data_IF_912768654419
#
_entry.id   IF_912768654419
#
_cell.length_a   1.000
_cell.length_b   1.000
_cell.length_c   1.000
_cell.angle_alpha   90.00
_cell.angle_beta   90.00
_cell.angle_gamma   90.00
#
_symmetry.space_group_name_H-M   'P 1'
#
loop_
_entity.id
_entity.type
_entity.pdbx_description
1 polymer ?
#
# COMPACT_ATOMS: atom_id res chain seq x y z
N UNK A 1 -85.28 -38.91 -8.05
CA UNK A 1 -84.81 -38.02 -7.99
C UNK A 1 -84.66 -37.12 -6.79
N UNK A 2 -85.06 -37.21 -5.78
CA UNK A 2 -84.95 -36.74 -4.36
C UNK A 2 -83.55 -36.68 -3.62
N UNK A 3 -83.37 -38.16 -3.47
CA UNK A 3 -82.07 -39.10 -2.76
C UNK A 3 -81.07 -38.68 -3.79
N UNK A 4 -80.81 -38.35 -4.98
CA UNK A 4 -79.51 -37.87 -6.25
C UNK A 4 -79.48 -36.79 -5.68
N UNK A 5 -80.35 -35.78 -5.85
CA UNK A 5 -80.40 -33.98 -4.92
C UNK A 5 -79.72 -34.28 -3.91
N UNK A 6 -80.25 -35.06 -2.82
CA UNK A 6 -79.29 -35.40 -1.03
C UNK A 6 -77.77 -35.10 -1.26
N UNK A 7 -77.43 -36.49 -2.13
CA UNK A 7 -76.31 -37.16 -2.06
C UNK A 7 -75.56 -36.19 -2.93
N UNK A 8 -75.83 -35.35 -3.93
CA UNK A 8 -75.09 -33.82 -4.67
C UNK A 8 -74.54 -33.31 -3.72
N UNK A 9 -75.89 -32.59 -2.41
CA UNK A 9 -75.82 -31.64 -1.77
C UNK A 9 -74.45 -31.81 -0.86
N UNK A 10 -74.44 -33.08 -0.50
CA UNK A 10 -73.60 -33.51 0.59
C UNK A 10 -72.51 -33.99 0.39
N UNK A 11 -72.19 -33.82 -1.25
CA UNK A 11 -70.66 -34.17 -1.74
C UNK A 11 -70.32 -32.73 -2.11
N UNK A 12 -71.01 -31.71 -2.30
CA UNK A 12 -70.49 -30.15 -2.71
C UNK A 12 -70.15 -29.69 -1.23
N UNK A 13 -71.51 -29.81 -0.27
CA UNK A 13 -70.18 -29.43 1.37
C UNK A 13 -69.26 -30.05 1.84
N UNK A 14 -69.13 -31.18 1.37
CA UNK A 14 -68.26 -31.90 1.68
C UNK A 14 -66.87 -31.90 1.25
N UNK A 15 -67.14 -31.26 -0.22
CA UNK A 15 -65.60 -30.67 -0.99
C UNK A 15 -65.48 -29.08 -0.63
N UNK A 16 -65.82 -28.40 -0.34
CA UNK A 16 -65.95 -27.10 0.52
C UNK A 16 -65.18 -27.04 1.51
N UNK A 17 -64.92 -28.15 2.54
CA UNK A 17 -64.78 -27.91 3.73
C UNK A 17 -63.29 -28.77 3.67
N UNK A 18 -63.04 -29.11 2.89
CA UNK A 18 -61.31 -29.94 2.73
C UNK A 18 -60.23 -28.80 2.83
N UNK A 19 -60.62 -27.96 2.46
CA UNK A 19 -59.76 -26.89 2.85
C UNK A 19 -59.55 -25.98 4.19
N UNK A 20 -60.40 -25.88 4.90
CA UNK A 20 -60.84 -24.89 6.39
C UNK A 20 -60.01 -25.86 7.66
N UNK A 21 -59.58 -27.19 7.20
CA UNK A 21 -59.26 -28.14 8.46
C UNK A 21 -57.11 -28.50 8.32
N UNK A 22 -56.51 -28.18 7.67
CA UNK A 22 -55.39 -28.09 7.69
C UNK A 22 -54.49 -27.23 8.85
N UNK A 23 -53.51 -27.51 9.50
CA UNK A 23 -52.51 -27.16 9.73
C UNK A 23 -52.05 -26.17 8.39
N UNK A 24 -51.95 -25.10 8.35
CA UNK A 24 -50.88 -24.48 7.87
C UNK A 24 -49.52 -24.92 7.84
N UNK A 25 -48.65 -25.63 6.90
CA UNK A 25 -47.31 -26.27 6.88
C UNK A 25 -46.42 -24.78 6.66
N UNK A 26 -46.31 -24.04 7.95
CA UNK A 26 -45.05 -23.13 7.53
C UNK A 26 -44.30 -23.40 6.72
N UNK A 27 -43.94 -23.55 5.62
CA UNK A 27 -42.82 -23.75 4.37
C UNK A 27 -41.84 -22.32 5.65
N UNK A 28 -40.46 -22.86 5.91
CA UNK A 28 -39.86 -22.35 6.42
C UNK A 28 -38.84 -21.56 5.42
N UNK A 29 -39.49 -19.75 5.78
CA UNK A 29 -38.67 -18.99 4.87
C UNK A 29 -36.85 -19.47 4.42
N UNK A 30 -36.78 -19.57 3.26
CA UNK A 30 -35.14 -19.94 2.53
C UNK A 30 -34.07 -19.04 3.49
N UNK A 31 -33.71 -19.63 4.40
CA UNK A 31 -32.50 -18.23 4.63
C UNK A 31 -31.69 -18.01 3.54
N UNK A 32 -31.66 -16.85 3.38
CA UNK A 32 -31.03 -16.20 2.58
C UNK A 32 -29.62 -16.62 2.70
N UNK A 33 -28.45 -17.28 1.61
CA UNK A 33 -27.12 -17.62 1.44
C UNK A 33 -26.73 -16.26 1.29
N UNK A 34 -26.00 -15.99 2.52
CA UNK A 34 -25.37 -14.87 1.61
C UNK A 34 -23.79 -15.30 1.03
N UNK A 35 -24.27 -14.61 -0.20
CA UNK A 35 -22.72 -14.97 -1.42
C UNK A 35 -22.03 -13.59 -0.58
N UNK A 36 -20.71 -14.64 -0.33
CA UNK A 36 -19.32 -14.39 0.03
C UNK A 36 -18.88 -14.21 -1.61
N UNK A 37 -18.56 -12.43 -1.21
CA UNK A 37 -18.43 -11.54 -2.34
C UNK A 37 -16.74 -12.11 -2.87
N UNK A 38 -16.69 -13.10 -3.92
CA UNK A 38 -15.26 -13.59 -3.95
C UNK A 38 -13.94 -12.58 -4.32
N UNK A 39 -14.50 -11.40 -4.62
CA UNK A 39 -13.53 -10.17 -4.87
C UNK A 39 -12.50 -9.38 -3.41
N UNK A 40 -13.61 -9.85 -2.93
CA UNK A 40 -12.86 -8.60 -1.21
C UNK A 40 -12.60 -9.97 -0.34
N UNK A 41 -11.39 -10.18 -0.02
CA UNK A 41 -10.92 -11.09 0.79
C UNK A 41 -10.33 -10.22 1.56
N UNK A 42 -9.95 -10.88 3.28
CA UNK A 42 -9.14 -10.58 4.38
C UNK A 42 -7.82 -11.24 5.19
N UNK A 43 -6.91 -10.87 4.92
CA UNK A 43 -5.89 -12.07 4.98
C UNK A 43 -5.27 -11.80 6.53
N UNK A 44 -4.84 -12.57 7.13
CA UNK A 44 -3.27 -11.80 8.18
C UNK A 44 -2.30 -11.49 7.54
N UNK A 45 -1.22 -11.39 7.93
CA UNK A 45 0.41 -11.03 7.19
C UNK A 45 0.74 -12.62 6.68
N UNK A 46 0.40 -13.86 7.02
CA UNK A 46 0.75 -15.15 6.13
C UNK A 46 0.23 -15.23 5.12
N UNK A 47 -1.28 -14.46 4.69
CA UNK A 47 -1.90 -14.65 3.76
C UNK A 47 -3.42 -15.60 4.03
N UNK A 48 -3.36 -16.06 5.17
CA UNK A 48 -4.34 -16.89 5.38
C UNK A 48 -5.73 -16.01 5.78
N UNK A 49 -6.98 -16.60 5.04
CA UNK A 49 -7.89 -15.96 4.80
C UNK A 49 -8.69 -15.63 6.24
N UNK A 50 -9.08 -14.27 6.78
CA UNK A 50 -9.75 -14.05 8.00
C UNK A 50 -11.43 -13.82 7.71
N UNK A 51 -12.28 -14.48 8.36
CA UNK A 51 -13.31 -14.21 8.81
C UNK A 51 -13.82 -12.79 9.10
N UNK A 52 -13.66 -12.10 8.45
CA UNK A 52 -14.19 -10.66 9.32
C UNK A 52 -14.54 -9.31 8.12
N UNK A 53 -14.79 -8.71 8.58
CA UNK A 53 -15.07 -7.28 7.67
C UNK A 53 -14.12 -6.67 7.65
N UNK A 54 -14.07 -6.36 5.98
CA UNK A 54 -13.08 -5.46 5.17
C UNK A 54 -13.08 -4.46 5.54
N UNK A 55 -12.02 -3.57 5.94
CA UNK A 55 -12.05 -2.24 6.09
C UNK A 55 -12.18 -1.65 5.15
N UNK A 56 -13.86 -0.40 5.56
CA UNK A 56 -14.27 0.22 4.84
C UNK A 56 -13.21 1.25 3.98
N UNK A 57 -12.72 1.27 2.55
CA UNK A 57 -11.99 1.81 2.11
C UNK A 57 -13.01 2.68 0.83
N UNK A 58 -12.43 3.90 1.01
CA UNK A 58 -12.25 4.61 -0.34
C UNK A 58 -11.63 4.61 -1.56
N UNK A 59 -11.43 4.53 -2.58
CA UNK A 59 -10.28 4.53 -3.59
C UNK A 59 -10.44 5.62 -4.31
N UNK A 60 -9.36 7.02 -3.95
CA UNK A 60 -8.97 7.83 -5.09
C UNK A 60 -8.22 8.38 -6.10
N UNK A 61 -8.66 8.39 -7.13
CA UNK A 61 -7.38 9.19 -7.94
C UNK A 61 -7.13 10.26 -7.94
N UNK A 62 -5.65 9.89 -7.85
CA UNK A 62 -5.15 11.65 -7.36
C UNK A 62 -3.83 11.43 -8.75
N UNK A 63 -3.71 12.32 -9.10
CA UNK A 63 -2.95 12.79 -10.66
C UNK A 63 -1.65 13.69 -9.63
N UNK A 64 -0.84 13.11 -10.00
CA UNK A 64 0.67 14.08 -9.57
C UNK A 64 1.32 15.19 -10.68
N UNK A 65 0.57 15.08 -12.08
CA UNK A 65 1.30 16.10 -13.14
C UNK A 65 2.83 15.45 -13.66
N UNK A 66 3.24 14.67 -13.26
CA UNK A 66 4.55 13.80 -13.74
C UNK A 66 4.56 12.57 -14.27
N UNK A 67 5.50 12.17 -14.91
CA UNK A 67 5.93 10.91 -15.37
C UNK A 67 6.34 9.98 -14.00
N UNK A 68 6.05 8.83 -13.79
CA UNK A 68 6.75 7.48 -12.84
C UNK A 68 7.10 6.74 -13.57
N UNK A 69 8.26 6.65 -14.28
CA UNK A 69 9.26 5.72 -14.05
C UNK A 69 9.96 5.45 -12.41
N UNK A 70 9.99 3.86 -12.43
CA UNK A 70 10.34 3.48 -10.94
C UNK A 70 10.12 4.32 -9.65
N UNK A 71 8.45 3.86 -10.12
CA UNK A 71 7.92 5.18 -8.53
C UNK A 71 8.03 4.26 -7.13
N UNK A 72 8.56 5.41 -6.27
CA UNK A 72 7.95 4.96 -5.01
C UNK A 72 7.56 6.29 -4.13
N UNK A 73 6.80 5.22 -2.51
CA UNK A 73 5.52 6.08 -2.23
C UNK A 73 5.87 6.23 -0.88
N UNK A 74 5.94 7.04 -0.10
CA UNK A 74 6.01 7.21 1.22
C UNK A 74 5.19 8.30 2.10
N UNK A 75 4.80 8.36 3.52
CA UNK A 75 4.08 9.11 4.38
C UNK A 75 4.92 9.47 5.74
N UNK A 76 4.94 10.08 6.25
CA UNK A 76 5.25 10.49 7.50
C UNK A 76 4.57 10.82 8.53
N UNK A 77 4.73 10.41 9.47
CA UNK A 77 4.17 10.72 10.77
C UNK A 77 2.84 11.77 10.85
N UNK A 78 3.06 13.12 10.18
CA UNK A 78 2.59 14.16 9.83
C UNK A 78 1.06 13.65 9.10
N UNK A 79 1.55 12.56 8.28
CA UNK A 79 0.49 12.52 7.13
C UNK A 79 0.88 12.79 5.45
N UNK A 80 2.20 13.64 5.39
CA UNK A 80 2.75 14.28 4.09
C UNK A 80 3.08 12.96 3.31
N UNK A 81 2.72 12.93 2.42
CA UNK A 81 2.93 12.22 1.26
C UNK A 81 3.89 12.25 0.71
N UNK A 82 5.18 11.45 0.17
CA UNK A 82 6.25 12.14 -0.80
C UNK A 82 6.14 10.81 -2.08
N UNK A 83 6.03 11.20 -2.79
CA UNK A 83 5.99 10.40 -4.51
C UNK A 83 7.39 10.63 -5.18
N UNK A 84 8.05 10.08 -5.22
CA UNK A 84 9.23 9.88 -6.52
C UNK A 84 8.96 9.64 -8.14
N UNK A 85 8.75 10.89 -8.74
CA UNK A 85 8.63 11.09 -9.72
C UNK A 85 9.48 11.64 -10.79
N UNK A 86 10.61 10.03 -11.40
CA UNK A 86 12.07 10.83 -12.29
C UNK A 86 12.59 11.27 -10.96
N UNK A 87 13.76 12.52 -11.18
CA UNK A 87 14.27 13.73 -10.94
C UNK A 87 13.65 14.34 -9.63
N UNK A 88 12.02 14.17 -9.84
CA UNK A 88 11.38 14.92 -8.84
C UNK A 88 11.26 14.32 -7.39
N UNK A 89 11.01 14.84 -6.52
CA UNK A 89 10.18 14.38 -4.67
C UNK A 89 8.83 15.25 -4.89
N UNK A 90 7.89 14.44 -5.13
CA UNK A 90 6.55 15.00 -5.07
C UNK A 90 5.90 14.78 -4.15
N UNK A 91 5.77 15.88 -3.41
CA UNK A 91 4.95 16.22 -1.72
C UNK A 91 3.46 16.45 -2.09
N UNK A 92 2.99 15.59 -0.73
CA UNK A 92 1.30 16.05 -0.85
C UNK A 92 0.89 16.43 0.95
N UNK A 93 0.42 17.18 1.40
CA UNK A 93 -0.31 17.43 2.86
C UNK A 93 -1.22 17.21 3.06
N UNK A 94 -2.35 17.37 1.76
CA UNK A 94 -3.78 17.58 1.88
C UNK A 94 -4.17 16.28 1.73
N UNK A 95 -3.90 14.82 2.11
CA UNK A 95 -4.42 13.16 1.87
C UNK A 95 -4.39 13.19 0.04
N UNK A 96 -3.55 14.17 -0.62
CA UNK A 96 -3.28 13.43 -1.92
C UNK A 96 -4.32 13.90 -3.00
N UNK A 97 -4.65 15.48 -2.32
CA UNK A 97 -5.28 15.99 -3.35
C UNK A 97 -4.68 17.11 -4.25
N UNK A 98 -3.29 17.50 -3.82
CA UNK A 98 -2.78 18.63 -4.35
C UNK A 98 -1.06 18.14 -4.45
N UNK A 99 -0.42 18.52 -5.43
CA UNK A 99 0.76 17.99 -4.96
C UNK A 99 1.52 18.94 -5.53
N UNK A 100 3.09 19.11 -5.10
CA UNK A 100 4.20 19.99 -4.93
C UNK A 100 5.40 19.50 -5.32
N UNK A 101 6.33 20.25 -5.98
CA UNK A 101 7.67 19.70 -6.13
C UNK A 101 8.26 20.33 -4.93
N UNK A 102 9.17 19.81 -4.49
CA UNK A 102 9.57 20.47 -2.85
C UNK A 102 11.31 20.24 -2.78
N UNK A 103 11.81 19.16 -3.56
CA UNK A 103 13.28 19.20 -3.42
C UNK A 103 13.83 20.17 -4.00
N UNK A 104 15.03 20.66 -3.39
CA UNK A 104 15.75 21.49 -3.63
C UNK A 104 17.24 21.13 -5.12
N UNK A 105 17.07 22.18 -5.92
CA UNK A 105 17.53 21.80 -7.31
C UNK A 105 19.10 21.95 -7.01
N UNK A 106 20.12 21.86 -5.35
CA UNK A 106 21.09 22.23 -5.67
C UNK A 106 21.38 21.05 -4.69
N UNK A 107 20.76 20.66 -3.65
CA UNK A 107 21.18 19.69 -2.82
C UNK A 107 20.73 18.22 -3.24
N UNK A 108 19.72 18.30 -4.19
CA UNK A 108 19.27 16.46 -4.96
C UNK A 108 20.34 17.07 -6.35
N UNK A 109 19.69 15.37 -6.35
CA UNK A 109 19.93 15.46 -7.98
C UNK A 109 19.40 15.66 -9.39
N UNK A 110 19.76 17.21 -10.53
CA UNK A 110 18.77 17.38 -11.49
C UNK A 110 18.23 16.13 -12.52
N UNK A 111 19.13 14.89 -12.36
CA UNK A 111 19.38 13.99 -13.42
C UNK A 111 18.95 12.77 -12.71
N UNK A 112 18.55 11.75 -13.42
CA UNK A 112 18.69 10.27 -13.34
C UNK A 112 18.80 9.70 -14.14
N UNK A 113 19.06 8.50 -13.50
CA UNK A 113 19.37 7.12 -14.70
C UNK A 113 18.01 5.92 -14.03
N UNK A 114 17.63 6.23 -12.76
CA UNK A 114 16.91 5.32 -12.13
C UNK A 114 16.96 5.83 -10.82
N UNK A 115 15.57 6.24 -10.43
CA UNK A 115 15.10 7.10 -8.93
C UNK A 115 14.60 6.23 -8.34
N UNK A 116 14.84 6.66 -6.69
CA UNK A 116 14.49 5.54 -5.51
C UNK A 116 13.83 6.80 -4.62
N UNK A 117 12.96 6.76 -3.57
CA UNK A 117 13.00 7.07 -2.79
C UNK A 117 12.23 6.35 -1.58
N UNK A 118 12.26 7.30 -0.26
CA UNK A 118 12.09 6.14 0.96
C UNK A 118 11.39 7.38 2.27
N UNK A 119 10.75 6.96 2.88
CA UNK A 119 10.24 7.60 4.33
C UNK A 119 10.98 6.48 5.22
N UNK A 120 11.47 7.53 6.46
CA UNK A 120 12.11 6.19 6.95
C UNK A 120 10.42 6.62 7.98
N UNK A 121 10.00 5.53 8.97
CA UNK A 121 9.36 5.28 9.66
C UNK A 121 8.86 5.64 11.14
N UNK A 122 10.55 5.51 11.61
CA UNK A 122 11.07 5.79 12.94
C UNK A 122 11.35 7.58 12.85
N UNK A 123 11.84 8.06 11.94
CA UNK A 123 12.50 9.11 11.91
C UNK A 123 11.88 10.32 11.10
N UNK A 124 10.93 10.07 10.46
CA UNK A 124 10.34 10.42 9.22
C UNK A 124 11.28 11.64 8.32
N UNK A 125 12.47 11.00 8.08
CA UNK A 125 13.29 11.47 7.02
C UNK A 125 12.67 10.78 6.26
N UNK A 126 13.05 11.92 4.96
CA UNK A 126 12.78 11.70 3.62
C UNK A 126 13.42 11.27 2.68
N UNK A 127 14.07 10.53 1.35
CA UNK A 127 15.15 10.42 1.01
C UNK A 127 14.50 10.48 -0.33
N UNK A 128 15.36 11.03 -1.51
CA UNK A 128 15.65 11.31 -2.76
C UNK A 128 16.32 10.94 -3.35
N UNK A 129 16.43 9.94 -4.23
CA UNK A 129 17.67 8.81 -4.38
C UNK A 129 17.52 8.80 -5.85
N UNK A 130 18.87 9.52 -6.46
CA UNK A 130 18.96 9.45 -7.84
C UNK A 130 20.60 8.67 -8.45
N UNK A 131 20.29 7.65 -9.07
CA UNK A 131 21.40 7.02 -9.77
C UNK A 131 21.61 7.83 -10.98
N UNK A 132 23.38 8.08 -10.93
CA UNK A 132 23.78 8.96 -11.94
C UNK A 132 24.72 7.46 -12.97
N UNK A 133 24.46 7.36 -13.72
CA UNK A 133 25.20 6.90 -15.21
C UNK A 133 25.95 5.33 -14.44
N UNK A 134 24.90 4.48 -13.99
CA UNK A 134 25.49 3.37 -13.72
C UNK A 134 26.89 3.94 -12.53
N UNK A 135 27.40 4.74 -12.30
CA UNK A 135 28.64 5.02 -11.59
C UNK A 135 28.68 5.41 -9.92
N UNK A 136 27.58 6.27 -9.51
CA UNK A 136 27.50 6.35 -8.65
C UNK A 136 25.72 6.74 -7.78
N UNK A 137 25.37 7.47 -6.60
CA UNK A 137 24.15 7.84 -6.57
C UNK A 137 24.35 9.26 -5.61
N UNK A 138 23.30 9.79 -5.91
CA UNK A 138 22.82 11.45 -5.40
C UNK A 138 22.29 11.07 -4.32
N UNK A 139 22.07 11.24 -3.15
CA UNK A 139 21.33 10.74 -1.81
C UNK A 139 20.79 12.61 -1.55
N UNK A 140 19.58 12.74 -1.51
CA UNK A 140 19.05 14.21 -0.71
C UNK A 140 18.32 13.56 0.34
N UNK A 141 18.46 14.31 1.41
CA UNK A 141 16.92 14.02 2.40
C UNK A 141 16.59 15.21 2.99
N UNK A 142 15.24 15.24 3.68
CA UNK A 142 14.64 16.23 4.51
C UNK A 142 13.88 15.67 5.76
N UNK A 143 14.62 16.41 6.69
CA UNK A 143 14.39 16.28 8.17
C UNK A 143 12.90 17.14 8.73
N UNK A 144 12.36 18.00 8.00
CA UNK A 144 11.35 18.70 8.11
C UNK A 144 10.03 18.63 7.12
N UNK A 145 9.56 17.22 6.87
CA UNK A 145 8.72 17.09 5.73
C UNK A 145 8.33 18.02 4.60
N UNK A 146 10.10 17.96 3.80
CA UNK A 146 10.54 18.32 2.63
C UNK A 146 10.60 19.97 2.40
N UNK A 147 10.60 20.79 3.52
CA UNK A 147 10.25 22.05 4.03
C UNK A 147 11.70 22.85 3.05
N UNK A 148 13.40 21.69 4.03
CA UNK A 148 14.55 21.96 3.60
C UNK A 148 15.21 20.36 3.50
N UNK A 149 16.12 20.92 2.18
CA UNK A 149 17.11 19.40 1.76
C UNK A 149 18.55 19.35 2.13
N UNK A 150 18.86 18.36 2.36
CA UNK A 150 20.52 18.41 2.24
C UNK A 150 20.60 17.15 1.33
N UNK A 151 22.10 17.17 0.76
CA UNK A 151 22.26 16.04 -0.07
C UNK A 151 23.81 15.84 -0.08
N UNK A 152 24.55 14.80 -0.85
CA UNK A 152 25.37 14.15 -1.00
C UNK A 152 25.87 13.69 -2.65
N UNK A 153 26.42 14.75 -3.60
CA UNK A 153 26.53 13.78 -4.42
C UNK A 153 26.83 12.47 -5.29
N UNK A 154 27.90 11.76 -4.01
CA UNK A 154 28.32 10.69 -4.02
C UNK A 154 28.54 9.64 -2.68
N UNK A 155 27.11 9.68 -2.32
CA UNK A 155 26.67 8.69 -1.42
C UNK A 155 26.87 7.67 -1.14
N UNK A 156 26.85 6.36 -2.61
CA UNK A 156 27.04 4.86 -2.74
C UNK A 156 28.36 4.63 -2.58
N UNK A 157 29.52 5.66 -2.55
CA UNK A 157 30.92 4.66 -2.91
C UNK A 157 31.13 4.75 -4.27
N UNK A 158 32.76 3.93 -3.48
CA UNK A 158 33.79 4.26 -4.80
C UNK A 158 33.33 2.78 -6.07
N UNK A 159 32.46 2.14 -5.66
CA UNK A 159 32.35 1.12 -6.43
C UNK A 159 31.74 0.99 -7.65
N UNK A 160 31.85 1.04 -9.48
CA UNK A 160 31.45 1.10 -10.32
C UNK A 160 30.40 0.31 -10.67
N UNK A 161 29.59 0.52 -11.57
CA UNK A 161 28.40 -0.70 -11.90
C UNK A 161 27.07 -0.93 -11.06
N UNK A 162 26.38 0.17 -10.04
CA UNK A 162 24.92 0.07 -9.23
C UNK A 162 24.06 -0.23 -10.42
N UNK A 163 22.87 -0.86 -10.80
CA UNK A 163 21.99 -0.79 -11.10
C UNK A 163 20.57 -1.21 -9.96
N UNK A 164 19.56 -0.68 -10.94
CA UNK A 164 18.40 -0.82 -9.93
C UNK A 164 18.48 -0.72 -8.04
N UNK A 165 18.73 0.43 -7.81
CA UNK A 165 18.86 0.81 -6.72
C UNK A 165 18.17 1.27 -5.52
N UNK A 166 18.15 0.63 -4.57
CA UNK A 166 17.15 0.69 -3.24
C UNK A 166 17.86 1.34 -1.90
N UNK A 167 17.52 2.17 -1.26
CA UNK A 167 17.64 2.86 0.06
C UNK A 167 16.19 2.15 1.09
N UNK A 168 16.72 2.27 2.35
CA UNK A 168 15.90 1.62 3.42
C UNK A 168 16.37 2.05 4.45
N UNK A 169 15.83 2.34 6.16
CA UNK A 169 16.29 2.34 7.08
C UNK A 169 16.14 1.24 7.44
N UNK A 170 17.09 1.22 9.32
CA UNK A 170 16.61 0.14 10.10
C UNK A 170 17.37 0.14 11.13
N UNK A 171 17.41 -0.91 11.96
CA UNK A 171 18.27 -0.98 12.95
C UNK A 171 19.52 -1.32 12.33
N UNK A 172 20.59 -0.60 13.91
CA UNK A 172 21.82 -0.72 13.76
C UNK A 172 22.54 -2.64 13.69
N UNK A 173 23.30 -3.09 13.11
CA UNK A 173 24.12 -4.17 12.85
C UNK A 173 25.64 -4.44 13.17
N UNK A 174 25.81 -5.19 13.94
CA UNK A 174 27.34 -5.82 14.63
C UNK A 174 27.80 -5.94 13.53
N UNK A 175 27.47 -6.12 12.30
CA UNK A 175 28.10 -7.09 11.02
C UNK A 175 28.47 -6.10 9.90
N UNK A 176 29.95 -6.05 9.63
CA UNK A 176 30.40 -5.67 8.60
C UNK A 176 31.38 -4.66 8.95
N UNK A 177 30.06 -3.52 9.21
CA UNK A 177 30.56 -2.10 9.65
C UNK A 177 30.46 -1.88 11.20
N UNK A 178 30.41 -3.20 11.83
CA UNK A 178 30.36 -3.01 13.56
C UNK A 178 30.79 -1.77 14.38
N UNK A 179 32.32 -1.42 13.93
CA UNK A 179 33.08 -0.46 14.96
C UNK A 179 32.61 1.36 14.50
N UNK A 180 32.11 1.23 12.85
CA UNK A 180 31.73 2.96 13.04
C UNK A 180 30.65 2.58 13.35
N UNK A 181 29.31 1.91 13.00
CA UNK A 181 28.23 1.68 13.34
C UNK A 181 28.24 1.98 14.80
N UNK A 182 28.61 1.18 16.00
CA UNK A 182 28.77 1.11 17.19
C UNK A 182 28.71 3.45 17.49
N UNK A 183 29.95 3.71 16.71
CA UNK A 183 30.17 4.89 17.50
C UNK A 183 28.81 6.10 16.48
N UNK A 184 28.49 5.80 15.49
CA UNK A 184 27.34 6.01 14.66
C UNK A 184 26.16 6.53 15.18
N UNK A 185 25.75 4.75 16.07
CA UNK A 185 24.31 4.47 16.95
C UNK A 185 24.48 5.07 18.32
N UNK A 186 25.26 6.01 18.52
CA UNK A 186 25.08 6.94 19.45
C UNK A 186 24.34 8.27 19.57
N UNK A 187 24.32 8.83 18.26
CA UNK A 187 23.85 9.43 17.16
C UNK A 187 22.80 9.71 16.61
N UNK A 188 22.76 8.35 15.61
CA UNK A 188 21.62 7.91 14.91
C UNK A 188 20.82 7.32 15.52
N UNK A 189 19.93 6.95 15.25
CA UNK A 189 18.48 6.39 15.83
C UNK A 189 18.64 5.42 14.72
N UNK A 190 18.28 5.55 13.41
CA UNK A 190 18.47 4.32 12.32
C UNK A 190 19.64 4.55 11.86
N UNK A 191 19.78 2.86 10.96
CA UNK A 191 21.07 2.99 9.77
C UNK A 191 20.21 2.85 8.52
N UNK A 192 21.13 3.58 7.73
CA UNK A 192 20.61 3.40 6.19
C UNK A 192 21.46 2.58 5.80
N UNK A 193 20.46 1.93 4.87
CA UNK A 193 21.10 0.60 3.99
C UNK A 193 20.83 1.07 2.43
N UNK A 194 21.92 0.28 2.02
CA UNK A 194 22.01 1.25 0.20
C UNK A 194 22.20 -0.13 -0.37
N UNK A 195 21.51 -0.32 -0.93
CA UNK A 195 21.36 -1.53 -1.71
C UNK A 195 21.23 -1.82 -3.12
N UNK A 196 21.93 -2.61 -4.32
CA UNK A 196 21.85 -2.28 -5.42
C UNK A 196 22.09 -3.72 -6.15
N UNK A 197 21.53 -3.80 -7.71
CA UNK A 197 21.78 -4.98 -8.75
C UNK A 197 23.61 -5.23 -8.54
N UNK A 198 24.36 -5.87 -8.19
CA UNK A 198 25.76 -6.01 -9.33
C UNK A 198 25.66 -6.12 -10.49
N UNK A 199 25.92 -5.45 -11.25
CA UNK A 199 26.33 -5.89 -12.75
C UNK A 199 27.18 -6.64 -13.12
N UNK A 200 27.56 -7.92 -13.71
CA UNK A 200 28.40 -8.92 -14.10
C UNK A 200 30.25 -8.18 -13.90
N UNK A 201 31.07 -8.50 -13.52
CA UNK A 201 32.16 -8.30 -13.68
C UNK A 201 32.72 -7.78 -12.66
N UNK A 202 32.83 -7.91 -11.01
CA UNK A 202 33.61 -6.92 -10.14
C UNK A 202 33.51 -7.98 -9.07
N UNK A 203 34.79 -8.42 -8.97
CA UNK A 203 35.38 -9.92 -8.11
C UNK A 203 35.84 -9.15 -6.77
#
# INVERSE_FOLDING_TARGET
MRTKAVLLALLMATVSLSGCFGEEEIMPEPVPVVEEDPRIFVTDKTGVSLDMTAINMTFQFSDVGETGKEPSIGITSSGCIFFIAMEKVMRSCDGGQSWEETQDPVACSPTTSDPYGWVDPITDRVFGVQMIGLETSWICWSDDDGQTWMGNPHDSGTTPLNDHIKLASGPWTDSGYGALGQFTSGFYETAVYYCYNKLAGIF
#
